data_IF_668974670006
#
_entry.id   IF_668974670006
#
_cell.length_a   1.000
_cell.length_b   1.000
_cell.length_c   1.000
_cell.angle_alpha   90.00
_cell.angle_beta   90.00
_cell.angle_gamma   90.00
#
_symmetry.space_group_name_H-M   'P 1'
#
loop_
_entity.id
_entity.type
_entity.pdbx_description
1 polymer ?
#
# COMPACT_ATOMS: atom_id res chain seq x y z
N UNK A 1 -19.98 15.77 20.53
CA UNK A 1 -19.95 17.15 20.16
C UNK A 1 -18.68 17.31 18.75
N UNK A 2 -19.80 18.14 17.88
CA UNK A 2 -19.55 18.46 16.52
C UNK A 2 -18.60 18.87 16.40
N UNK A 3 -17.61 18.91 15.15
CA UNK A 3 -16.64 19.73 14.69
C UNK A 3 -16.69 20.61 13.87
N UNK A 4 -16.59 21.54 14.60
CA UNK A 4 -17.41 22.98 13.77
C UNK A 4 -16.78 22.94 12.12
N UNK A 5 -15.42 22.34 11.39
CA UNK A 5 -14.85 22.11 10.78
C UNK A 5 -14.64 21.24 9.95
N UNK A 6 -15.69 20.34 9.91
CA UNK A 6 -15.89 18.92 9.41
C UNK A 6 -15.68 18.91 7.70
N UNK A 7 -16.47 20.37 7.41
CA UNK A 7 -16.09 20.19 5.88
C UNK A 7 -14.80 20.40 5.05
N UNK A 8 -13.75 21.25 5.69
CA UNK A 8 -12.72 21.05 5.32
C UNK A 8 -12.09 19.59 5.59
N UNK A 9 -11.71 18.76 6.79
CA UNK A 9 -11.72 17.81 6.72
C UNK A 9 -12.45 16.60 6.23
N UNK A 10 -13.55 17.01 5.18
CA UNK A 10 -13.42 15.98 4.09
C UNK A 10 -13.54 16.55 2.99
N UNK A 11 -12.64 17.78 2.44
CA UNK A 11 -12.51 18.09 1.40
C UNK A 11 -10.94 17.50 1.52
N UNK A 12 -10.35 17.57 2.42
CA UNK A 12 -8.85 17.25 2.70
C UNK A 12 -8.29 15.58 2.25
N UNK A 13 -9.69 15.08 2.90
CA UNK A 13 -9.81 12.92 2.78
C UNK A 13 -10.22 12.98 1.04
N UNK A 14 -10.86 13.46 0.33
CA UNK A 14 -11.81 13.63 -0.75
C UNK A 14 -9.94 13.89 -1.83
N UNK A 15 -9.13 14.67 -1.41
CA UNK A 15 -7.73 15.11 -2.03
C UNK A 15 -6.74 14.44 -1.65
N UNK A 16 -6.39 13.44 -0.53
CA UNK A 16 -5.66 12.29 -0.02
C UNK A 16 -6.34 10.97 -0.97
N UNK A 17 -7.50 11.27 -0.82
CA UNK A 17 -8.21 9.72 -1.72
C UNK A 17 -7.64 9.83 -2.67
N UNK A 18 -7.79 10.99 -3.36
CA UNK A 18 -7.45 11.39 -5.37
C UNK A 18 -5.89 10.69 -5.50
N UNK A 19 -5.41 11.37 -4.76
CA UNK A 19 -4.00 11.10 -4.49
C UNK A 19 -3.49 9.65 -4.16
N UNK A 20 -4.05 9.17 -3.43
CA UNK A 20 -3.44 7.85 -3.02
C UNK A 20 -4.48 6.77 -4.25
N UNK A 21 -5.48 6.86 -4.48
CA UNK A 21 -6.53 5.69 -5.38
C UNK A 21 -6.47 5.97 -6.86
N UNK A 22 -6.76 7.40 -7.14
CA UNK A 22 -7.31 7.61 -8.61
C UNK A 22 -5.89 8.38 -9.66
N UNK A 23 -4.87 8.81 -8.51
CA UNK A 23 -3.63 9.32 -9.37
C UNK A 23 -2.94 8.47 -9.77
N UNK A 24 -3.27 7.87 -11.07
CA UNK A 24 -2.38 6.90 -12.06
C UNK A 24 -0.61 7.24 -11.62
N UNK A 25 0.01 8.51 -11.71
CA UNK A 25 1.33 9.07 -11.84
C UNK A 25 1.66 8.25 -10.29
N UNK A 26 1.08 8.63 -9.77
CA UNK A 26 1.73 7.64 -7.85
C UNK A 26 1.79 6.75 -7.86
N UNK A 27 1.69 6.07 -8.98
CA UNK A 27 1.25 4.11 -8.56
C UNK A 27 2.60 3.97 -9.15
N UNK A 28 3.45 3.68 -8.32
CA UNK A 28 4.36 2.10 -8.51
C UNK A 28 4.69 1.52 -8.64
N UNK A 29 5.10 0.47 -9.86
CA UNK A 29 5.23 -0.73 -9.95
C UNK A 29 6.17 -1.70 -9.03
N UNK A 30 5.90 -2.62 -8.11
CA UNK A 30 6.97 -3.47 -7.97
C UNK A 30 7.23 -4.31 -8.60
N UNK A 31 8.46 -4.59 -9.38
CA UNK A 31 9.47 -5.77 -10.16
C UNK A 31 10.13 -6.80 -9.30
N UNK A 32 9.19 -8.25 -9.52
CA UNK A 32 9.85 -9.63 -8.65
C UNK A 32 10.80 -10.49 -9.60
N UNK A 33 11.31 -10.75 -9.74
CA UNK A 33 12.29 -11.51 -10.67
C UNK A 33 11.76 -12.90 -11.25
N UNK A 34 11.92 -12.69 -12.24
CA UNK A 34 11.23 -13.77 -12.92
C UNK A 34 12.36 -15.06 -13.21
N UNK A 35 12.30 -15.73 -11.72
CA UNK A 35 13.25 -17.30 -12.02
C UNK A 35 12.27 -18.37 -11.84
N UNK A 36 12.84 -19.46 -12.78
CA UNK A 36 11.97 -21.00 -13.25
C UNK A 36 12.42 -21.34 -11.43
N UNK A 37 13.24 -21.30 -10.45
CA UNK A 37 13.12 -21.99 -9.51
C UNK A 37 12.01 -20.84 -8.09
N UNK A 38 11.18 -21.69 -7.87
CA UNK A 38 9.77 -21.30 -7.61
C UNK A 38 10.25 -20.53 -6.26
N UNK A 39 11.63 -20.00 -5.73
CA UNK A 39 11.69 -19.51 -4.26
C UNK A 39 11.50 -18.07 -4.10
N UNK A 40 11.38 -17.42 -2.86
CA UNK A 40 10.60 -16.26 -2.63
C UNK A 40 12.12 -15.75 -2.16
N UNK A 41 13.21 -14.98 -2.72
CA UNK A 41 14.44 -14.12 -2.27
C UNK A 41 13.93 -12.76 -2.26
N UNK A 42 13.63 -12.21 -0.55
CA UNK A 42 13.64 -11.12 -0.12
C UNK A 42 14.81 -10.00 -0.71
N UNK A 43 15.87 -10.07 -0.79
CA UNK A 43 17.47 -9.71 -1.03
C UNK A 43 17.31 -8.82 -2.41
N UNK A 44 17.17 -9.93 -3.47
CA UNK A 44 16.56 -9.48 -4.57
C UNK A 44 16.06 -9.00 -5.16
N UNK A 45 14.36 -9.29 -4.52
CA UNK A 45 13.14 -8.39 -5.07
C UNK A 45 13.82 -6.88 -4.36
N UNK A 46 14.88 -6.90 -3.34
CA UNK A 46 15.12 -5.25 -2.80
C UNK A 46 16.09 -4.65 -3.78
N UNK A 47 16.79 -5.56 -3.83
CA UNK A 47 17.76 -5.02 -4.97
C UNK A 47 17.37 -4.79 -6.36
N UNK A 48 16.37 -5.07 -6.79
CA UNK A 48 15.41 -4.62 -8.02
C UNK A 48 14.53 -3.49 -8.08
N UNK A 49 14.00 -3.11 -6.54
CA UNK A 49 13.13 -2.67 -5.98
C UNK A 49 13.88 -1.14 -5.45
N UNK A 50 15.12 -0.82 -5.05
CA UNK A 50 16.28 -0.21 -4.15
C UNK A 50 15.66 1.02 -4.75
N UNK A 51 15.41 1.85 -6.12
CA UNK A 51 14.88 3.26 -6.26
C UNK A 51 13.30 3.57 -5.50
N UNK A 52 12.84 2.62 -5.83
CA UNK A 52 11.02 2.55 -5.58
C UNK A 52 11.48 2.71 -3.81
N UNK A 53 12.01 1.92 -2.95
CA UNK A 53 12.34 1.63 -1.48
C UNK A 53 12.81 2.92 -1.01
N UNK A 54 13.97 3.65 -1.92
CA UNK A 54 14.58 5.42 -0.90
C UNK A 54 13.00 6.08 -1.28
N UNK A 55 12.57 5.85 -2.50
CA UNK A 55 11.61 7.03 -2.40
C UNK A 55 10.37 7.46 -1.68
N UNK A 56 10.08 5.96 -1.02
CA UNK A 56 9.18 5.85 -0.01
C UNK A 56 9.78 6.29 1.39
N UNK A 57 10.73 6.24 1.64
CA UNK A 57 11.23 6.74 3.11
C UNK A 57 11.10 7.71 3.29
N UNK A 58 10.62 8.38 4.54
CA UNK A 58 10.30 9.55 5.33
C UNK A 58 9.09 10.59 4.06
N UNK A 59 9.01 9.66 2.59
CA UNK A 59 7.91 10.41 2.02
C UNK A 59 6.30 9.86 2.28
N UNK A 60 5.83 8.75 2.93
CA UNK A 60 4.97 8.09 3.46
C UNK A 60 4.45 8.05 4.83
N UNK A 61 3.07 8.35 4.90
CA UNK A 61 2.82 7.71 5.90
C UNK A 61 1.16 6.99 5.44
N UNK A 62 0.77 7.36 4.94
CA UNK A 62 -0.21 6.27 3.70
C UNK A 62 -0.08 5.79 3.03
N UNK A 63 -0.76 4.56 2.44
CA UNK A 63 0.07 3.80 1.05
C UNK A 63 -1.00 2.77 0.81
N UNK A 64 -0.98 2.83 -0.51
CA UNK A 64 -2.59 1.47 -0.88
C UNK A 64 -1.53 0.59 -2.06
N UNK A 65 -1.90 -0.69 -1.88
CA UNK A 65 -1.48 -1.72 -2.39
C UNK A 65 -2.89 -2.10 -3.70
N UNK A 66 -2.46 -2.00 -5.43
CA UNK A 66 -3.39 -2.45 -6.25
C UNK A 66 -2.45 -3.77 -6.73
N UNK A 67 -3.15 -4.45 -7.36
CA UNK A 67 -3.22 -5.61 -7.94
C UNK A 67 -3.40 -5.88 -8.90
N UNK A 68 -2.85 -6.42 -10.49
CA UNK A 68 -3.49 -6.74 -11.78
C UNK A 68 -3.15 -7.92 -11.85
N UNK A 69 -3.94 -9.05 -12.28
CA UNK A 69 -4.05 -10.25 -13.06
C UNK A 69 -3.31 -10.45 -14.13
N UNK A 70 -2.68 -12.11 -14.07
CA UNK A 70 -1.85 -12.29 -15.23
C UNK A 70 -2.41 -11.51 -16.67
N UNK A 71 -1.04 -10.54 -17.35
CA UNK A 71 -1.80 -10.21 -18.73
C UNK A 71 -2.98 -8.93 -18.39
N UNK A 72 -2.91 -8.67 -17.78
CA UNK A 72 -4.35 -7.20 -17.11
C UNK A 72 -2.76 -6.04 -16.77
N UNK A 73 -3.92 -4.60 -17.52
CA UNK A 73 -3.21 -3.84 -17.08
C UNK A 73 -4.38 -3.25 -15.97
N UNK A 74 -5.91 -3.46 -15.59
CA UNK A 74 -6.66 -3.18 -14.64
C UNK A 74 -6.46 -3.87 -13.26
N UNK A 75 -5.74 -2.70 -12.91
CA UNK A 75 -5.23 -2.28 -11.32
C UNK A 75 -5.76 -2.08 -10.43
N UNK A 76 -6.52 -2.84 -9.45
CA UNK A 76 -7.85 -3.02 -8.21
C UNK A 76 -6.94 -2.66 -6.96
N UNK A 77 -7.40 -1.32 -6.08
CA UNK A 77 -6.74 -1.25 -5.19
C UNK A 77 -7.31 -2.53 -3.87
N UNK A 78 -6.26 -3.28 -3.06
CA UNK A 78 -6.61 -4.20 -2.37
C UNK A 78 -6.58 -4.22 -0.86
N UNK A 79 -5.52 -3.17 -0.42
CA UNK A 79 -5.13 -2.39 0.88
C UNK A 79 -5.10 -1.01 0.91
N UNK A 80 -5.36 -0.29 1.86
CA UNK A 80 -4.81 0.43 2.45
C UNK A 80 -4.31 -0.03 3.46
N UNK A 81 -3.02 0.69 3.99
CA UNK A 81 -2.06 0.69 5.07
C UNK A 81 -1.54 1.90 5.85
N UNK A 82 -1.24 2.54 6.73
CA UNK A 82 -0.34 3.57 7.34
C UNK A 82 0.85 3.23 8.04
N UNK A 83 1.52 3.94 8.57
CA UNK A 83 2.71 3.74 9.35
C UNK A 83 3.40 5.59 9.69
N UNK A 84 3.50 5.71 10.58
CA UNK A 84 5.02 6.55 11.16
C UNK A 84 6.15 6.30 9.74
N UNK A 85 6.44 7.94 9.57
CA UNK A 85 7.00 8.23 8.37
C UNK A 85 8.07 7.22 8.39
N UNK A 86 8.98 7.58 9.55
CA UNK A 86 10.28 6.81 9.86
C UNK A 86 10.24 5.65 9.08
N UNK A 87 8.95 5.00 9.67
CA UNK A 87 8.64 2.99 9.04
C UNK A 87 8.21 2.92 8.42
N UNK A 88 8.06 3.77 7.23
CA UNK A 88 6.90 3.57 6.26
C UNK A 88 7.61 2.65 5.04
N UNK A 89 9.08 2.95 4.83
CA UNK A 89 9.68 1.35 4.28
C UNK A 89 10.15 0.25 4.29
N UNK A 90 10.26 0.62 6.43
CA UNK A 90 10.13 -0.91 7.07
C UNK A 90 8.87 -1.98 6.63
N UNK A 91 7.60 -1.11 7.00
CA UNK A 91 6.30 -1.36 6.91
C UNK A 91 5.65 -1.93 5.24
N UNK A 92 6.20 -1.27 4.08
CA UNK A 92 5.89 -1.61 3.05
C UNK A 92 6.66 -2.51 2.59
N UNK A 93 8.34 -2.79 2.98
CA UNK A 93 8.96 -3.86 3.10
C UNK A 93 8.50 -5.19 3.30
N UNK A 94 8.03 -4.93 5.12
CA UNK A 94 7.22 -6.06 5.45
C UNK A 94 6.16 -7.01 4.37
N UNK A 95 5.59 -5.91 3.91
CA UNK A 95 4.05 -6.29 3.48
C UNK A 95 4.36 -7.13 2.31
N UNK A 96 5.60 -6.23 1.12
CA UNK A 96 5.96 -6.76 -0.02
C UNK A 96 6.77 -8.10 -0.78
N UNK A 97 7.90 -8.09 1.03
CA UNK A 97 8.99 -8.31 0.24
C UNK A 97 9.29 -9.49 1.69
N UNK A 98 9.39 -9.37 2.84
CA UNK A 98 9.66 -10.16 4.01
C UNK A 98 9.32 -9.99 4.92
N UNK A 99 8.41 -10.69 5.51
CA UNK A 99 7.28 -10.62 6.84
C UNK A 99 8.56 -10.69 7.66
N UNK A 100 8.10 -9.87 8.91
CA UNK A 100 8.64 -9.88 10.12
C UNK A 100 7.70 -10.83 10.98
N UNK A 101 8.03 -11.33 11.99
CA UNK A 101 7.61 -12.88 12.76
C UNK A 101 6.63 -12.24 13.17
N UNK A 102 6.67 -11.13 13.84
CA UNK A 102 5.46 -10.54 15.04
C UNK A 102 4.13 -9.48 14.22
N UNK A 103 4.17 -9.53 13.09
CA UNK A 103 3.28 -8.28 12.15
C UNK A 103 1.91 -9.32 11.38
N UNK A 104 0.78 -8.53 11.29
CA UNK A 104 0.18 -8.72 10.31
C UNK A 104 -0.14 -8.40 8.88
N UNK A 105 1.21 -8.71 8.09
CA UNK A 105 1.60 -8.50 6.97
C UNK A 105 1.03 -9.32 5.79
N UNK A 106 0.68 -8.72 5.20
CA UNK A 106 0.17 -9.11 3.49
C UNK A 106 1.00 -9.78 2.70
N UNK A 107 2.29 -10.13 3.17
CA UNK A 107 3.25 -11.19 2.41
C UNK A 107 2.95 -12.47 1.29
N UNK A 108 1.90 -13.10 2.40
CA UNK A 108 1.44 -14.48 1.99
C UNK A 108 0.55 -14.13 0.95
N UNK A 109 -0.03 -13.18 0.96
CA UNK A 109 -1.23 -12.73 -0.18
C UNK A 109 -0.65 -12.04 -1.49
N UNK A 110 0.82 -11.27 -1.30
CA UNK A 110 1.37 -10.75 -2.16
C UNK A 110 2.16 -11.90 -3.12
N UNK A 111 2.55 -13.02 -2.30
CA UNK A 111 3.50 -13.77 -2.44
C UNK A 111 2.62 -14.97 -3.83
N UNK A 112 1.22 -15.39 -3.22
CA UNK A 112 0.58 -16.17 -3.99
C UNK A 112 -0.10 -15.16 -5.63
N UNK A 113 -0.27 -14.01 -5.16
CA UNK A 113 -0.83 -13.20 -6.29
C UNK A 113 0.30 -12.92 -7.21
N UNK A 114 1.97 -12.74 -6.90
CA UNK A 114 3.28 -12.71 -7.96
C UNK A 114 3.11 -14.23 -9.01
N UNK A 115 2.90 -15.30 -8.13
CA UNK A 115 3.60 -16.87 -8.04
C UNK A 115 1.94 -16.94 -9.26
N UNK A 116 0.72 -16.62 -9.14
CA UNK A 116 0.21 -16.53 -10.51
C UNK A 116 -0.03 -15.73 -11.58
N UNK A 117 0.98 -15.11 -11.73
CA UNK A 117 1.85 -14.18 -12.89
C UNK A 117 1.30 -12.82 -12.93
N UNK A 118 0.39 -12.43 -11.48
CA UNK A 118 -0.50 -10.81 -11.60
C UNK A 118 0.58 -10.16 -11.31
N UNK A 119 0.72 -9.06 -11.16
CA UNK A 119 1.69 -7.75 -10.75
C UNK A 119 0.78 -6.82 -9.73
N UNK A 120 1.89 -6.24 -9.31
CA UNK A 120 1.80 -5.41 -7.98
C UNK A 120 2.30 -3.47 -8.25
N UNK A 121 1.74 -2.88 -8.09
CA UNK A 121 1.56 -1.53 -7.63
C UNK A 121 1.35 -0.71 -6.87
N UNK A 122 2.08 -0.01 -5.91
CA UNK A 122 2.13 0.72 -4.90
C UNK A 122 2.00 2.17 -5.06
N UNK A 123 0.88 3.19 -4.46
CA UNK A 123 0.83 4.39 -4.68
C UNK A 123 0.88 4.80 -3.19
N UNK A 124 1.28 6.39 -2.81
CA UNK A 124 1.66 6.37 -1.22
C UNK A 124 2.02 8.51 -0.55
N UNK A 125 1.29 8.25 0.11
CA UNK A 125 0.86 9.86 0.54
C UNK A 125 2.05 9.84 1.79
N UNK A 126 2.60 11.47 2.02
CA UNK A 126 2.75 12.43 2.91
C UNK A 126 1.63 13.46 3.60
N UNK A 127 1.08 13.15 4.96
CA UNK A 127 0.36 13.66 5.56
C UNK A 127 0.81 14.44 6.56
N UNK A 128 0.57 16.34 6.35
CA UNK A 128 0.65 16.47 7.88
C UNK A 128 -0.76 17.40 8.66
N UNK A 129 -0.62 16.94 10.04
CA UNK A 129 0.08 16.53 10.75
C UNK A 129 -0.15 14.95 10.66
N UNK A 130 1.21 14.40 10.79
CA UNK A 130 1.17 12.88 10.68
C UNK A 130 -0.49 11.95 11.49
N UNK A 131 -0.35 12.45 12.67
CA UNK A 131 -1.54 12.08 12.99
C UNK A 131 -2.76 11.75 12.27
N UNK A 132 -3.21 12.22 11.43
CA UNK A 132 -4.30 12.28 10.09
C UNK A 132 -4.20 11.29 9.48
N UNK A 133 -3.11 10.76 9.78
CA UNK A 133 -2.79 8.87 8.80
C UNK A 133 -3.93 8.18 8.98
N UNK A 134 -4.02 7.88 10.20
CA UNK A 134 -4.92 7.20 10.82
C UNK A 134 -6.22 7.19 10.07
N UNK A 135 -6.74 8.87 10.54
CA UNK A 135 -8.50 9.28 9.94
C UNK A 135 -8.37 8.94 8.81
N UNK A 136 -7.40 8.78 7.62
CA UNK A 136 -7.88 8.56 6.38
C UNK A 136 -7.39 7.27 6.32
N UNK A 137 -6.90 6.54 6.65
CA UNK A 137 -6.57 4.90 6.91
C UNK A 137 -7.93 4.42 7.21
N UNK A 138 -8.63 4.56 7.98
CA UNK A 138 -9.81 4.28 8.42
C UNK A 138 -11.45 5.22 7.83
N UNK A 139 -11.61 5.78 6.94
CA UNK A 139 -12.48 6.53 6.68
C UNK A 139 -12.37 5.82 5.06
N UNK A 140 -10.75 5.61 4.25
CA UNK A 140 -10.79 4.78 3.01
C UNK A 140 -11.29 3.35 3.07
N UNK A 141 -10.90 2.85 4.59
CA UNK A 141 -11.18 1.64 4.27
C UNK A 141 -12.51 1.49 4.92
N UNK A 142 -13.30 2.05 5.24
CA UNK A 142 -14.60 1.81 5.65
C UNK A 142 -15.28 2.70 4.13
N UNK A 143 -14.97 3.61 3.27
CA UNK A 143 -15.69 3.74 2.23
C UNK A 143 -15.23 2.54 1.50
N UNK A 144 -14.74 1.83 1.10
CA UNK A 144 -13.99 1.36 -0.20
C UNK A 144 -13.58 -0.64 0.92
N UNK A 145 -14.77 -0.79 1.80
CA UNK A 145 -14.30 -2.35 2.23
C UNK A 145 -14.88 -3.37 1.37
N UNK A 146 -15.79 -3.28 0.07
CA UNK A 146 -15.80 -4.18 -0.44
C UNK A 146 -14.74 -4.34 -1.48
N UNK A 147 -13.67 -3.42 -1.91
CA UNK A 147 -12.86 -3.76 -2.55
C UNK A 147 -11.51 -4.22 -2.02
N UNK A 148 -11.35 -3.20 -1.04
CA UNK A 148 -10.00 -3.62 0.14
C UNK A 148 -10.14 -5.31 0.56
N UNK A 149 -9.94 -5.92 -0.29
CA UNK A 149 -9.94 -7.56 0.14
C UNK A 149 -9.03 -7.67 1.51
N UNK A 150 -7.90 -7.02 1.65
CA UNK A 150 -6.82 -7.61 2.26
C UNK A 150 -7.14 -6.95 3.80
N UNK A 151 -7.44 -5.63 3.96
CA UNK A 151 -7.73 -5.28 4.88
C UNK A 151 -9.02 -6.15 5.36
N UNK A 152 -8.33 -6.90 6.05
CA UNK A 152 -9.22 -8.00 7.40
C UNK A 152 -9.78 -6.95 8.35
N UNK A 153 -10.71 -6.34 8.26
CA UNK A 153 -11.10 -6.34 9.79
C UNK A 153 -11.57 -7.49 10.85
N UNK A 154 -10.46 -7.29 11.74
CA UNK A 154 -11.33 -8.52 13.04
C UNK A 154 -12.05 -8.26 13.22
N UNK A 155 -13.32 -8.84 13.22
CA UNK A 155 -14.75 -8.81 13.74
C UNK A 155 -14.69 -8.73 15.05
#
# INVERSE_FOLDING_TARGET
MTYSNIQDLKLFLASCENELLFNDKNRKKLNYPINKTNDWLPDDIKKLNKSLLKEIAKKTNVYAIFIANKNSNDYKAVYIGQSKSSGARTRLTNHLIKKHKKTGAKLDQVIRHIEDGGSIKVSFILTEPESLRHYIEEELIKKYSKTLIWNIHSK
#
